data_IF_991361813499
#
_entry.id   IF_991361813499
#
_cell.length_a   1.000
_cell.length_b   1.000
_cell.length_c   1.000
_cell.angle_alpha   90.00
_cell.angle_beta   90.00
_cell.angle_gamma   90.00
#
_symmetry.space_group_name_H-M   'P 1'
#
loop_
_entity.id
_entity.type
_entity.pdbx_description
1 polymer ?
#
# COMPACT_ATOMS: atom_id res chain seq x y z
N UNK A 1 -5.09 -26.90 -65.41
CA UNK A 1 -6.09 -27.15 -66.06
C UNK A 1 -7.59 -26.67 -64.90
N UNK A 2 -8.56 -25.51 -65.11
CA UNK A 2 -9.88 -25.49 -64.37
C UNK A 2 -10.07 -24.98 -63.00
N UNK A 3 -9.79 -23.92 -62.56
CA UNK A 3 -10.72 -23.11 -62.57
C UNK A 3 -11.93 -23.69 -61.35
N UNK A 4 -12.42 -23.00 -60.35
CA UNK A 4 -13.45 -22.32 -60.00
C UNK A 4 -13.81 -21.86 -58.99
N UNK A 5 -14.23 -20.28 -58.73
CA UNK A 5 -14.35 -19.51 -58.22
C UNK A 5 -15.57 -20.02 -57.32
N UNK A 6 -15.95 -19.55 -56.08
CA UNK A 6 -17.42 -19.06 -55.90
C UNK A 6 -16.84 -18.26 -54.70
N UNK A 7 -17.53 -17.20 -54.33
CA UNK A 7 -18.01 -15.86 -53.72
C UNK A 7 -19.24 -16.79 -52.91
N UNK A 8 -19.23 -16.86 -51.79
CA UNK A 8 -20.26 -16.49 -50.87
C UNK A 8 -20.04 -15.12 -49.59
N UNK A 9 -20.55 -14.01 -49.90
CA UNK A 9 -20.78 -13.47 -49.07
C UNK A 9 -21.78 -14.25 -47.71
N UNK A 10 -21.42 -13.83 -46.79
CA UNK A 10 -22.47 -14.24 -45.30
C UNK A 10 -22.47 -13.44 -44.45
N UNK A 11 -23.13 -12.25 -45.02
CA UNK A 11 -23.35 -11.24 -43.88
C UNK A 11 -24.09 -11.23 -42.98
N UNK A 12 -23.52 -11.58 -41.86
CA UNK A 12 -24.32 -12.13 -40.71
C UNK A 12 -24.54 -10.25 -39.97
N UNK A 13 -25.77 -9.90 -39.96
CA UNK A 13 -26.13 -9.10 -39.24
C UNK A 13 -26.48 -9.52 -37.93
N UNK A 14 -25.49 -9.46 -36.91
CA UNK A 14 -25.34 -9.46 -35.57
C UNK A 14 -26.30 -7.84 -35.03
N UNK A 15 -27.30 -8.56 -34.79
CA UNK A 15 -28.50 -7.33 -34.23
C UNK A 15 -27.98 -7.68 -32.41
N UNK A 16 -26.90 -6.63 -31.67
CA UNK A 16 -27.32 -6.88 -30.77
C UNK A 16 -28.62 -5.84 -30.37
N UNK A 17 -29.14 -6.60 -29.12
CA UNK A 17 -30.02 -6.17 -28.22
C UNK A 17 -29.50 -4.85 -27.61
N UNK A 18 -29.80 -3.34 -27.74
CA UNK A 18 -29.79 -2.78 -26.82
C UNK A 18 -30.42 -2.84 -25.72
N UNK A 19 -29.65 -3.40 -24.92
CA UNK A 19 -29.59 -3.38 -23.19
C UNK A 19 -29.73 -1.68 -22.89
N UNK A 20 -31.46 -1.36 -22.38
CA UNK A 20 -31.86 -0.19 -22.54
C UNK A 20 -31.14 0.11 -21.08
N UNK A 21 -29.98 0.82 -20.59
CA UNK A 21 -29.69 1.27 -19.48
C UNK A 21 -30.73 1.99 -18.88
N UNK A 22 -30.85 1.68 -17.82
CA UNK A 22 -31.97 1.99 -16.66
C UNK A 22 -31.68 3.23 -16.29
N UNK A 23 -32.07 4.79 -17.21
CA UNK A 23 -31.99 5.81 -16.73
C UNK A 23 -32.14 5.95 -15.26
N UNK A 24 -30.93 5.74 -14.16
CA UNK A 24 -30.27 6.15 -12.89
C UNK A 24 -30.85 7.69 -13.15
N UNK A 25 -31.93 7.93 -12.40
CA UNK A 25 -32.45 8.97 -12.32
C UNK A 25 -31.08 9.89 -11.24
N UNK A 26 -30.53 10.52 -11.66
CA UNK A 26 -29.84 11.64 -10.46
C UNK A 26 -30.57 12.24 -9.91
N UNK A 27 -31.36 11.63 -8.66
CA UNK A 27 -32.25 12.32 -7.65
C UNK A 27 -30.87 13.60 -7.23
N UNK A 28 -30.93 14.74 -7.44
CA UNK A 28 -30.46 16.14 -6.68
C UNK A 28 -30.00 15.75 -5.27
N UNK A 29 -28.28 14.76 -5.06
CA UNK A 29 -27.76 14.89 -3.88
C UNK A 29 -28.20 16.68 -3.48
N UNK A 30 -28.78 17.08 -2.94
CA UNK A 30 -28.39 18.36 -1.98
C UNK A 30 -27.33 18.30 -1.44
N UNK A 31 -26.33 18.71 -1.82
CA UNK A 31 -25.19 19.10 -1.32
C UNK A 31 -25.23 20.76 -0.43
N UNK A 32 -26.08 20.76 1.09
CA UNK A 32 -26.13 21.32 1.85
C UNK A 32 -24.77 22.15 1.95
N UNK A 33 -24.95 23.56 2.01
CA UNK A 33 -23.76 23.93 1.72
C UNK A 33 -22.97 24.39 3.08
N UNK A 34 -23.72 24.27 4.38
CA UNK A 34 -23.75 24.10 5.68
C UNK A 34 -22.70 23.55 6.30
N UNK A 35 -21.76 22.63 5.88
CA UNK A 35 -20.95 22.32 6.79
C UNK A 35 -19.60 22.50 6.38
N UNK A 36 -19.42 23.63 5.53
CA UNK A 36 -17.58 24.21 6.18
C UNK A 36 -17.90 24.88 7.22
N UNK A 37 -18.00 24.44 8.05
CA UNK A 37 -17.86 24.69 9.51
C UNK A 37 -16.04 24.67 9.97
N UNK A 38 -15.14 25.66 9.19
CA UNK A 38 -13.80 25.88 9.47
C UNK A 38 -13.49 25.92 11.07
N UNK A 39 -13.39 24.15 11.72
CA UNK A 39 -13.43 24.14 13.43
C UNK A 39 -11.89 23.92 12.76
N UNK A 40 -11.27 24.96 13.07
CA UNK A 40 -9.64 24.68 12.89
C UNK A 40 -9.08 24.62 14.53
N UNK A 41 -10.32 24.40 15.43
CA UNK A 41 -9.93 24.22 16.86
C UNK A 41 -10.53 22.79 17.54
N UNK A 42 -9.65 21.86 17.42
CA UNK A 42 -9.97 20.90 18.58
C UNK A 42 -10.40 19.49 17.97
N UNK A 43 -10.37 19.31 16.66
CA UNK A 43 -10.58 18.04 16.62
C UNK A 43 -9.30 17.16 17.39
N UNK A 44 -9.76 15.93 17.56
CA UNK A 44 -8.50 14.78 18.25
C UNK A 44 -7.94 14.39 17.28
N UNK A 45 -6.54 14.87 17.21
CA UNK A 45 -5.86 14.49 16.11
C UNK A 45 -6.11 12.62 16.11
N UNK A 46 -6.77 11.84 14.82
CA UNK A 46 -7.06 10.49 15.03
C UNK A 46 -6.06 10.08 15.12
N UNK A 47 -5.76 9.43 16.12
CA UNK A 47 -4.93 8.81 16.35
C UNK A 47 -4.02 7.82 16.09
N UNK A 48 -2.95 7.54 15.57
CA UNK A 48 -2.35 7.45 14.19
C UNK A 48 -2.16 5.81 15.01
N UNK A 49 -3.35 5.19 14.05
CA UNK A 49 -3.85 3.59 14.16
C UNK A 49 -3.47 2.44 13.57
N UNK A 50 -2.12 1.84 14.62
CA UNK A 50 -1.50 0.80 13.24
C UNK A 50 -2.05 0.08 12.40
N UNK A 51 -2.14 -0.56 11.40
CA UNK A 51 -2.64 -1.41 10.47
C UNK A 51 -3.26 -2.19 11.16
N UNK A 52 -4.22 -2.79 10.94
CA UNK A 52 -5.13 -3.93 11.53
C UNK A 52 -4.18 -5.29 10.76
N UNK A 53 -4.72 -6.01 11.63
CA UNK A 53 -4.41 -7.90 11.58
C UNK A 53 -4.87 -8.22 10.53
N UNK A 54 -5.70 -8.00 10.00
CA UNK A 54 -6.58 -8.69 8.38
C UNK A 54 -6.24 -7.50 7.27
N UNK A 55 -5.64 -6.87 7.28
CA UNK A 55 -5.26 -6.05 6.59
C UNK A 55 -3.29 -6.21 6.20
N UNK A 56 -2.91 -6.20 7.52
CA UNK A 56 -1.27 -6.83 7.48
C UNK A 56 -1.06 -8.35 7.43
N UNK A 57 -1.91 -9.02 7.29
CA UNK A 57 -1.82 -10.29 6.94
C UNK A 57 -1.88 -10.36 5.37
N UNK A 58 -2.87 -9.58 4.73
CA UNK A 58 -2.80 -9.25 3.51
C UNK A 58 -1.53 -8.64 2.90
N UNK A 59 -1.28 -7.63 3.26
CA UNK A 59 0.39 -6.75 2.42
C UNK A 59 1.28 -7.76 3.25
N UNK A 60 1.45 -8.65 3.90
CA UNK A 60 2.90 -9.59 4.45
C UNK A 60 2.64 -10.82 3.11
N UNK A 61 1.35 -11.20 3.05
CA UNK A 61 1.52 -12.36 1.91
C UNK A 61 1.67 -11.86 0.69
N UNK A 62 1.21 -10.44 -0.05
CA UNK A 62 1.88 -9.77 -1.14
C UNK A 62 2.83 -9.63 -1.06
N UNK A 63 3.45 -9.41 -0.70
CA UNK A 63 5.19 -8.77 -0.24
C UNK A 63 5.84 -10.73 -0.18
N UNK A 64 5.76 -11.34 0.09
CA UNK A 64 6.53 -12.94 -0.23
C UNK A 64 5.82 -13.44 -1.74
N UNK A 65 4.81 -12.65 -2.09
CA UNK A 65 4.81 -13.35 -3.42
C UNK A 65 6.22 -12.77 -4.36
N UNK A 66 6.48 -11.50 -3.79
CA UNK A 66 7.20 -11.12 -4.78
C UNK A 66 8.96 -11.35 -4.50
N UNK A 67 9.52 -12.02 -5.65
CA UNK A 67 10.60 -13.04 -5.74
C UNK A 67 12.11 -11.73 -5.56
N UNK A 68 11.83 -10.18 -5.41
CA UNK A 68 12.96 -9.78 -6.07
C UNK A 68 12.57 -8.27 -4.78
N UNK A 69 13.48 -8.40 -3.85
CA UNK A 69 13.48 -7.22 -2.74
C UNK A 69 13.38 -5.96 -3.18
N UNK A 70 13.93 -5.85 -4.16
CA UNK A 70 13.98 -4.24 -4.65
C UNK A 70 12.32 -3.88 -4.81
N UNK A 71 11.72 -5.32 -5.67
CA UNK A 71 10.29 -4.85 -5.56
C UNK A 71 9.10 -4.66 -4.09
N UNK A 72 9.67 -5.27 -3.34
CA UNK A 72 9.12 -5.14 -1.87
C UNK A 72 9.02 -3.97 -1.88
N UNK A 73 10.62 -3.40 -1.69
CA UNK A 73 11.04 -1.91 -1.03
C UNK A 73 9.68 -1.00 -1.79
N UNK A 74 9.52 -1.62 -2.81
CA UNK A 74 8.65 -0.49 -4.04
C UNK A 74 7.07 -0.51 -3.24
N UNK A 75 6.61 -1.56 -3.00
CA UNK A 75 5.32 -1.93 -2.37
C UNK A 75 5.11 -1.70 -0.89
N UNK A 76 6.33 -1.80 0.12
CA UNK A 76 6.49 -1.11 0.88
C UNK A 76 6.47 0.72 0.63
N UNK A 77 6.95 1.25 -0.05
CA UNK A 77 7.09 2.69 0.03
C UNK A 77 5.48 2.94 -0.39
N UNK A 78 4.56 2.63 -1.11
CA UNK A 78 2.99 2.36 -1.25
C UNK A 78 2.66 2.26 -0.24
N UNK A 79 2.31 1.52 0.72
CA UNK A 79 1.83 0.74 1.70
C UNK A 79 1.68 1.89 3.14
N UNK A 80 3.38 2.72 3.30
CA UNK A 80 3.29 3.64 4.02
C UNK A 80 2.74 4.68 3.67
N UNK A 81 1.72 5.38 2.43
CA UNK A 81 1.35 6.45 2.16
C UNK A 81 -0.28 6.12 3.20
N UNK A 82 -0.53 6.64 3.89
CA UNK A 82 -1.33 6.60 4.88
C UNK A 82 -1.63 5.94 5.87
N UNK A 83 -0.96 4.50 5.80
CA UNK A 83 -1.10 3.65 7.07
C UNK A 83 0.29 3.67 7.80
N UNK A 84 -0.07 3.41 9.27
CA UNK A 84 0.85 2.88 10.53
C UNK A 84 1.43 1.62 10.39
N UNK A 85 2.44 1.73 11.52
CA UNK A 85 2.67 0.17 11.98
C UNK A 85 3.09 -0.26 13.42
N UNK A 86 2.85 -1.09 13.79
CA UNK A 86 3.62 -1.35 15.03
C UNK A 86 5.14 -2.09 14.96
N UNK A 87 5.92 -2.28 15.59
CA UNK A 87 7.43 -2.66 16.14
C UNK A 87 7.38 -3.66 15.40
N UNK A 88 6.38 -4.63 15.89
CA UNK A 88 6.02 -5.85 15.26
C UNK A 88 5.84 -5.95 14.28
N UNK A 89 4.73 -5.51 13.73
CA UNK A 89 4.52 -5.37 11.99
C UNK A 89 5.71 -4.65 11.39
N UNK A 90 6.50 -3.81 11.58
CA UNK A 90 7.94 -3.53 10.89
C UNK A 90 8.72 -4.50 11.18
N UNK A 91 8.88 -5.53 12.23
CA UNK A 91 10.07 -6.85 12.10
C UNK A 91 9.70 -7.55 11.54
N UNK A 92 8.36 -8.09 11.37
CA UNK A 92 7.55 -9.14 10.41
C UNK A 92 7.73 -8.81 9.09
N UNK A 93 7.50 -7.57 8.85
CA UNK A 93 7.84 -7.05 6.89
C UNK A 93 9.47 -7.23 7.04
N UNK A 94 10.50 -6.68 7.74
CA UNK A 94 11.85 -6.90 7.55
C UNK A 94 12.35 -8.31 7.59
N UNK A 95 11.91 -9.08 8.16
CA UNK A 95 12.24 -10.64 8.07
C UNK A 95 11.85 -11.43 6.42
N UNK A 96 11.59 -10.89 5.68
CA UNK A 96 11.11 -10.55 4.57
C UNK A 96 12.28 -10.86 3.29
N UNK A 97 13.05 -10.10 3.89
CA UNK A 97 14.51 -9.67 3.25
C UNK A 97 15.51 -10.39 3.50
N UNK A 98 16.20 -10.86 2.55
CA UNK A 98 17.55 -11.79 2.30
C UNK A 98 18.74 -11.09 3.00
N UNK A 99 18.65 -9.84 2.33
CA UNK A 99 19.89 -8.87 2.36
C UNK A 99 19.22 -7.60 3.53
N UNK A 100 20.48 -7.56 4.79
CA UNK A 100 20.29 -6.33 5.23
C UNK A 100 20.68 -4.77 4.79
N UNK A 101 21.19 -4.76 3.52
CA UNK A 101 20.84 -3.85 3.18
C UNK A 101 19.76 -2.89 2.55
N UNK A 102 18.88 -4.15 2.04
CA UNK A 102 17.55 -4.35 2.09
C UNK A 102 16.48 -3.72 2.60
N UNK A 103 16.77 -4.33 3.57
CA UNK A 103 16.19 -3.84 5.52
C UNK A 103 16.35 -2.61 5.19
N UNK A 104 17.39 -2.03 5.84
CA UNK A 104 17.93 -0.65 5.50
C UNK A 104 16.91 -0.22 5.27
N UNK A 105 17.18 -0.42 3.34
CA UNK A 105 16.11 0.45 2.80
C UNK A 105 14.57 0.59 3.09
N UNK A 106 13.97 -0.67 3.02
CA UNK A 106 12.97 -0.66 3.31
C UNK A 106 13.03 -0.06 4.73
N UNK A 107 13.66 -0.14 5.66
CA UNK A 107 13.08 0.77 7.16
C UNK A 107 13.13 1.90 6.81
N UNK A 108 13.93 2.92 5.85
CA UNK A 108 13.81 4.25 5.75
C UNK A 108 12.48 4.30 5.28
N UNK A 109 11.71 3.73 4.76
CA UNK A 109 10.16 4.18 4.66
C UNK A 109 9.12 3.90 5.87
N UNK A 110 9.66 2.92 6.70
CA UNK A 110 8.62 2.02 7.64
C UNK A 110 8.85 3.22 9.19
N UNK A 111 10.31 3.59 9.19
CA UNK A 111 10.63 3.99 10.53
C UNK A 111 9.54 5.63 10.58
N UNK A 112 9.25 6.24 9.40
CA UNK A 112 8.36 7.53 10.18
C UNK A 112 7.20 7.14 10.71
N UNK A 113 6.67 5.87 9.98
CA UNK A 113 5.52 5.10 10.29
C UNK A 113 4.76 4.32 11.30
N UNK A 114 5.55 3.70 12.05
CA UNK A 114 5.99 3.16 13.73
C UNK A 114 5.85 4.19 14.45
N UNK A 115 4.87 4.00 15.32
CA UNK A 115 3.62 4.05 15.92
C UNK A 115 4.42 4.08 18.06
N UNK A 116 4.73 2.89 17.87
CA UNK A 116 5.44 2.12 18.85
C UNK A 116 6.94 2.25 18.85
N UNK A 117 7.52 3.58 18.75
CA UNK A 117 9.25 2.87 18.55
C UNK A 117 9.60 3.13 20.09
N UNK A 118 9.24 3.30 20.90
CA UNK A 118 9.76 2.77 22.07
C UNK A 118 9.68 1.18 22.57
N UNK A 119 9.19 0.29 21.31
CA UNK A 119 9.36 -0.94 21.25
C UNK A 119 10.25 -1.07 19.43
N UNK A 120 11.39 -0.56 19.43
CA UNK A 120 12.26 -0.63 18.17
C UNK A 120 12.81 -1.76 18.60
N UNK A 121 13.21 -2.63 19.65
CA UNK A 121 14.45 -3.46 20.27
C UNK A 121 13.91 -4.85 18.68
N UNK A 122 12.61 -5.24 18.74
CA UNK A 122 12.32 -6.12 17.81
C UNK A 122 12.55 -6.07 16.77
N UNK A 123 12.54 -4.42 16.17
CA UNK A 123 13.43 -4.25 14.27
C UNK A 123 14.36 -4.17 14.90
N UNK A 124 15.37 -3.94 15.55
CA UNK A 124 16.81 -4.04 16.02
C UNK A 124 17.33 -5.45 15.87
N UNK A 125 16.32 -6.30 16.10
CA UNK A 125 17.00 -7.73 16.59
C UNK A 125 16.90 -8.12 14.67
N UNK A 126 16.20 -7.87 13.87
CA UNK A 126 16.03 -8.41 12.41
C UNK A 126 17.55 -8.46 11.89
N UNK A 127 18.54 -7.30 12.54
CA UNK A 127 19.59 -6.95 11.75
C UNK A 127 20.71 -7.46 12.56
N UNK A 128 22.18 -8.66 12.08
CA UNK A 128 22.76 -9.50 12.77
C UNK A 128 24.02 -8.52 12.70
N UNK A 129 24.59 -7.23 11.79
CA UNK A 129 25.80 -6.57 11.73
C UNK A 129 25.33 -5.80 12.47
N UNK A 130 26.30 -5.41 13.48
CA UNK A 130 26.05 -4.05 14.86
C UNK A 130 26.43 -3.17 14.07
N UNK A 131 27.10 -2.66 12.53
CA UNK A 131 26.75 -1.49 11.99
C UNK A 131 25.39 -0.88 11.55
N UNK A 132 24.84 -1.77 11.04
CA UNK A 132 23.42 -1.89 10.26
C UNK A 132 22.10 -2.04 11.31
N UNK A 133 22.76 -2.44 12.53
CA UNK A 133 21.71 -2.04 13.76
C UNK A 133 21.67 -0.89 13.98
N UNK A 134 23.03 -0.20 14.30
CA UNK A 134 23.29 1.34 15.06
C UNK A 134 22.35 2.36 14.03
N UNK A 135 22.87 1.84 12.45
CA UNK A 135 21.96 2.63 11.19
C UNK A 135 20.60 2.58 11.28
N UNK A 136 20.08 1.15 11.60
CA UNK A 136 18.71 0.75 11.98
C UNK A 136 17.99 1.94 12.82
N UNK A 137 18.40 1.88 14.54
CA UNK A 137 18.25 2.76 15.07
C UNK A 137 18.38 4.39 15.15
N UNK A 138 19.44 4.43 14.42
CA UNK A 138 19.40 6.20 13.92
C UNK A 138 18.53 6.40 13.07
N UNK A 139 17.91 5.21 12.04
CA UNK A 139 16.69 5.73 11.29
C UNK A 139 15.33 6.06 12.37
N UNK A 140 14.87 4.93 13.13
CA UNK A 140 14.24 4.70 14.23
C UNK A 140 14.07 6.44 14.88
N UNK A 141 14.97 6.22 15.75
CA UNK A 141 15.11 7.72 16.21
C UNK A 141 14.38 8.89 15.25
N UNK A 142 15.30 8.78 14.50
CA UNK A 142 15.01 10.22 13.54
C UNK A 142 16.11 11.01 13.74
N UNK A 143 16.13 11.55 13.01
CA UNK A 143 17.19 13.15 12.84
C UNK A 143 16.53 13.93 13.97
N UNK A 144 17.12 14.40 15.10
CA UNK A 144 16.08 15.45 15.67
C UNK A 144 16.70 16.38 14.76
N UNK A 145 15.10 16.92 14.06
CA UNK A 145 15.37 18.33 13.01
C UNK A 145 15.79 19.75 13.87
N UNK A 146 17.11 20.23 13.74
CA UNK A 146 17.55 21.22 14.33
C UNK A 146 17.07 22.63 13.85
#
# INVERSE_FOLDING_TARGET
>A
MKRVCLSIAFLALLQFPLFAVPAVSIAEIEISPSVFVNNRSGMPRERERAMDNADFKLLRSLLKEESFDKDRVKMIRIACIGNYFTSSQCAGILSLFSFESNKLEALEYLAPCVIDKQRCEVILEEFTFLSNREKAEKLLMGRKRR
#
